data_IF_739942007793
#
_entry.id   IF_739942007793
#
_cell.length_a   1.000
_cell.length_b   1.000
_cell.length_c   1.000
_cell.angle_alpha   90.00
_cell.angle_beta   90.00
_cell.angle_gamma   90.00
#
_symmetry.space_group_name_H-M   'P 1'
#
loop_
_entity.id
_entity.type
_entity.pdbx_description
1 polymer ?
#
# COMPACT_ATOMS: atom_id res chain seq x y z
N UNK A 1 16.92 -28.94 0.01
CA UNK A 1 15.73 -29.01 -0.66
C UNK A 1 15.48 -27.68 0.10
N UNK A 2 15.66 -26.00 0.00
CA UNK A 2 15.06 -24.70 0.49
C UNK A 2 14.20 -23.77 -0.52
N UNK A 3 13.11 -24.30 -0.57
CA UNK A 3 11.70 -23.53 -1.27
C UNK A 3 11.85 -22.18 -0.27
N UNK A 4 13.11 -21.00 -0.68
CA UNK A 4 12.40 -19.84 -0.44
C UNK A 4 11.63 -18.98 -1.21
N UNK A 5 10.70 -18.73 -0.67
CA UNK A 5 9.55 -16.89 -1.26
C UNK A 5 10.08 -16.18 -0.62
N UNK A 6 10.96 -15.32 -1.62
CA UNK A 6 11.35 -14.57 -0.82
C UNK A 6 10.57 -13.16 -1.20
N UNK A 7 9.76 -12.47 -0.15
CA UNK A 7 8.79 -11.09 -0.45
C UNK A 7 9.25 -10.41 -1.34
N UNK A 8 9.55 -10.28 -2.93
CA UNK A 8 10.07 -9.15 -3.59
C UNK A 8 9.07 -7.90 -3.47
N UNK A 9 8.89 -7.53 -2.23
CA UNK A 9 7.95 -6.11 -2.04
C UNK A 9 8.44 -4.84 -3.14
N UNK A 10 7.44 -4.60 -4.11
CA UNK A 10 7.03 -3.18 -4.48
C UNK A 10 6.39 -2.03 -4.09
N UNK A 11 7.76 -1.38 -3.02
CA UNK A 11 7.01 -0.17 -2.16
C UNK A 11 6.80 0.83 -3.57
N UNK A 12 5.20 0.70 -3.87
CA UNK A 12 4.89 2.28 -4.29
C UNK A 12 4.85 3.20 -3.31
N UNK A 13 5.20 4.10 -3.08
CA UNK A 13 4.97 5.51 -2.47
C UNK A 13 4.12 6.19 -3.32
N UNK A 14 3.00 6.39 -3.30
CA UNK A 14 1.86 6.83 -4.86
C UNK A 14 1.28 7.82 -3.95
N UNK A 15 2.39 9.63 -4.16
CA UNK A 15 1.69 10.57 -4.43
C UNK A 15 0.83 10.53 -5.47
N UNK A 16 -0.85 10.00 -5.40
CA UNK A 16 -1.35 10.18 -6.53
C UNK A 16 -2.84 9.52 -6.31
N UNK A 17 -3.72 10.59 -5.71
CA UNK A 17 -5.20 10.22 -5.02
C UNK A 17 -5.72 8.86 -5.58
N UNK A 18 -6.33 8.30 -4.51
CA UNK A 18 -7.15 7.31 -4.65
C UNK A 18 -8.50 7.84 -4.93
N UNK A 19 -8.67 7.47 -6.44
CA UNK A 19 -9.41 7.87 -7.55
C UNK A 19 -10.83 6.49 -6.97
N UNK A 20 -11.62 7.09 -6.98
CA UNK A 20 -13.14 6.19 -6.88
C UNK A 20 -13.06 5.19 -7.96
N UNK A 21 -13.74 4.07 -8.43
CA UNK A 21 -13.96 3.56 -9.86
C UNK A 21 -14.85 4.08 -10.28
N UNK A 22 -14.91 5.50 -11.19
CA UNK A 22 -15.45 5.86 -12.32
C UNK A 22 -14.72 4.67 -13.62
N UNK A 23 -15.37 4.23 -14.10
CA UNK A 23 -15.57 3.33 -15.20
C UNK A 23 -14.67 3.65 -17.00
N UNK A 24 -13.29 4.40 -16.36
CA UNK A 24 -12.62 4.33 -17.43
C UNK A 24 -11.60 3.76 -17.13
N UNK A 25 -11.38 2.51 -17.94
CA UNK A 25 -10.32 1.69 -17.68
C UNK A 25 -8.94 2.60 -18.24
N UNK A 26 -7.71 3.48 -17.95
CA UNK A 26 -6.56 4.22 -17.96
C UNK A 26 -5.96 3.03 -17.52
N UNK A 27 -5.50 1.88 -17.99
CA UNK A 27 -4.30 0.60 -17.67
C UNK A 27 -2.95 1.79 -17.43
N UNK A 28 -3.01 2.36 -16.08
CA UNK A 28 -1.76 2.73 -15.34
C UNK A 28 -0.81 1.73 -15.38
N UNK A 29 0.01 2.11 -16.63
CA UNK A 29 1.22 1.71 -16.83
C UNK A 29 2.19 1.23 -15.45
N UNK A 30 2.30 -0.62 -15.45
CA UNK A 30 2.79 -0.42 -13.79
C UNK A 30 2.82 -2.05 -13.56
N UNK A 31 3.63 -2.53 -12.40
CA UNK A 31 3.20 -3.92 -12.42
C UNK A 31 1.45 -4.30 -12.10
N UNK A 32 1.04 -5.35 -12.30
CA UNK A 32 -0.47 -5.78 -12.42
C UNK A 32 -0.04 -5.84 -11.24
N UNK A 33 -1.20 -5.53 -10.21
CA UNK A 33 -1.17 -5.57 -8.95
C UNK A 33 -2.81 -5.30 -8.35
N UNK A 34 -3.06 -6.24 -7.11
CA UNK A 34 -3.90 -6.29 -6.01
C UNK A 34 -4.01 -5.44 -4.99
N UNK A 35 -5.59 -5.16 -4.58
CA UNK A 35 -5.47 -4.33 -3.54
C UNK A 35 -5.51 -5.24 -1.96
N UNK A 36 -4.26 -4.96 -1.37
CA UNK A 36 -4.55 -6.23 0.08
C UNK A 36 -5.24 -5.33 1.14
N UNK A 37 -4.41 -4.43 1.49
CA UNK A 37 -4.72 -3.37 2.91
C UNK A 37 -4.27 -1.97 2.81
N UNK A 38 -4.81 -0.93 3.45
CA UNK A 38 -4.09 -0.30 4.14
C UNK A 38 -3.28 -0.45 5.44
N UNK A 39 -2.43 0.19 5.45
CA UNK A 39 -1.41 -0.54 6.63
C UNK A 39 -1.12 1.12 7.65
N UNK A 40 -1.17 2.40 7.34
CA UNK A 40 -1.27 3.52 7.76
C UNK A 40 -1.58 4.30 6.31
N UNK A 41 -2.10 5.61 7.17
CA UNK A 41 -2.35 6.99 6.55
C UNK A 41 -1.73 8.06 7.53
N UNK A 42 -0.83 9.02 6.69
CA UNK A 42 -0.26 10.18 7.15
C UNK A 42 -0.86 11.33 6.87
N UNK A 43 -1.41 11.73 7.52
CA UNK A 43 -1.88 13.43 7.59
C UNK A 43 -1.26 14.17 7.89
N UNK A 44 -0.98 15.22 7.06
CA UNK A 44 -0.24 16.72 6.85
C UNK A 44 -0.95 18.27 6.68
N UNK A 45 -0.50 19.07 7.36
CA UNK A 45 -1.35 20.15 7.05
C UNK A 45 -0.54 20.82 6.53
N UNK A 46 -1.16 22.01 5.12
CA UNK A 46 -0.45 23.17 4.83
C UNK A 46 0.26 22.47 4.20
N UNK A 47 0.21 21.91 3.30
CA UNK A 47 1.30 21.07 2.48
C UNK A 47 1.26 22.25 1.22
N UNK A 48 -0.04 22.00 0.10
CA UNK A 48 -0.01 22.70 -0.76
C UNK A 48 -1.19 23.79 -0.20
N UNK A 49 -0.71 24.76 -0.57
CA UNK A 49 -2.22 25.75 -1.11
C UNK A 49 -3.05 25.72 0.59
N UNK A 50 -2.63 25.60 1.30
CA UNK A 50 -3.26 25.67 3.06
C UNK A 50 -4.32 24.37 2.91
N UNK A 51 -4.01 23.66 1.93
CA UNK A 51 -4.57 22.09 2.50
C UNK A 51 -4.30 21.00 3.04
N UNK A 52 -4.90 20.44 3.82
CA UNK A 52 -4.23 18.57 4.84
C UNK A 52 -4.35 18.07 3.24
N UNK A 53 -3.28 17.21 3.72
CA UNK A 53 -2.87 16.26 2.26
C UNK A 53 -3.33 15.19 3.81
N UNK A 54 -3.66 13.72 2.73
CA UNK A 54 -4.19 12.59 3.23
C UNK A 54 -3.01 11.44 2.63
N UNK A 55 -1.94 10.82 3.19
CA UNK A 55 -1.61 9.89 2.71
C UNK A 55 -1.71 8.55 3.18
N UNK A 56 -1.84 7.69 2.08
CA UNK A 56 -2.16 6.37 2.98
C UNK A 56 -0.95 5.52 2.01
N UNK A 57 -0.74 4.56 3.02
CA UNK A 57 0.27 3.38 2.56
C UNK A 57 -0.62 1.81 2.82
N UNK A 58 -0.42 1.17 1.56
CA UNK A 58 -1.43 0.23 1.35
C UNK A 58 -0.20 -0.62 0.91
N UNK A 59 -0.86 -2.00 1.25
CA UNK A 59 -0.21 -3.08 0.63
C UNK A 59 -0.44 -3.96 -0.68
N UNK A 60 -0.28 -3.85 -1.75
CA UNK A 60 -0.28 -4.59 -2.45
C UNK A 60 0.06 -5.76 -3.13
N UNK A 61 -0.66 -7.22 -3.49
CA UNK A 61 0.21 -8.55 -3.86
C UNK A 61 0.52 -8.51 -5.55
N UNK A 62 1.19 -8.55 -6.05
CA UNK A 62 1.69 -8.28 -7.98
C UNK A 62 1.39 -9.49 -8.46
N UNK A 63 0.22 -9.16 -9.10
CA UNK A 63 -0.16 -10.88 -10.31
C UNK A 63 0.80 -11.07 -11.27
N UNK A 64 2.09 -9.93 -11.19
CA UNK A 64 3.12 -10.90 -12.42
C UNK A 64 4.29 -9.84 -11.87
N UNK A 65 5.41 -10.38 -12.07
CA UNK A 65 6.73 -9.80 -12.14
C UNK A 65 7.17 -8.41 -13.27
N UNK A 66 6.56 -8.34 -14.25
CA UNK A 66 6.88 -7.65 -15.81
C UNK A 66 6.80 -6.73 -15.22
N UNK A 67 7.70 -5.49 -14.88
CA UNK A 67 8.04 -4.19 -14.65
C UNK A 67 7.60 -3.70 -16.18
N UNK A 68 6.27 -3.12 -16.50
CA UNK A 68 5.43 -1.79 -17.52
C UNK A 68 6.67 -0.36 -17.13
N UNK A 69 7.16 0.03 -18.00
CA UNK A 69 7.76 1.17 -17.29
C UNK A 69 6.74 2.39 -18.47
N UNK A 70 6.65 3.52 -17.54
CA UNK A 70 5.65 4.48 -18.27
C UNK A 70 7.02 5.89 -19.09
N UNK A 71 7.60 6.07 -19.68
CA UNK A 71 8.95 6.62 -19.42
C UNK A 71 8.48 8.13 -19.27
N UNK A 72 6.88 8.65 -19.46
CA UNK A 72 6.28 10.01 -19.24
C UNK A 72 6.05 9.94 -17.67
N UNK A 73 5.73 9.09 -16.62
CA UNK A 73 5.52 9.57 -15.80
C UNK A 73 6.86 9.08 -14.43
N UNK A 74 7.73 7.99 -15.28
CA UNK A 74 8.71 7.44 -14.20
C UNK A 74 9.71 7.31 -15.02
N UNK A 75 11.41 7.33 -14.57
CA UNK A 75 12.52 7.33 -15.16
C UNK A 75 13.00 6.22 -15.27
N UNK A 76 12.43 5.42 -13.83
CA UNK A 76 13.14 3.84 -13.93
C UNK A 76 12.46 3.31 -12.75
N UNK A 77 12.13 2.21 -12.99
CA UNK A 77 11.82 0.78 -11.84
C UNK A 77 12.35 -0.55 -11.86
N UNK A 78 12.79 -0.87 -10.56
CA UNK A 78 13.07 -2.54 -10.20
C UNK A 78 12.97 -3.08 -9.41
N UNK A 79 12.17 -4.26 -9.17
CA UNK A 79 12.47 -5.10 -8.13
C UNK A 79 13.85 -4.70 -7.02
N UNK A 80 13.94 -4.64 -5.96
CA UNK A 80 14.84 -4.68 -4.97
C UNK A 80 14.33 -5.32 -3.90
N UNK A 81 15.52 -6.20 -3.38
CA UNK A 81 15.27 -6.47 -2.09
C UNK A 81 14.83 -5.40 -0.92
N UNK A 82 14.08 -5.76 0.20
CA UNK A 82 13.61 -4.87 1.12
C UNK A 82 14.43 -4.72 1.93
N UNK A 83 15.65 -5.40 2.49
CA UNK A 83 17.22 -5.20 3.17
C UNK A 83 17.63 -4.11 2.48
N UNK A 84 18.16 -4.05 0.83
CA UNK A 84 18.68 -3.68 0.23
C UNK A 84 17.53 -1.64 0.28
N UNK A 85 16.41 -1.85 0.37
CA UNK A 85 15.64 -0.49 0.17
C UNK A 85 15.58 0.25 1.68
N UNK A 86 15.44 -0.88 2.41
CA UNK A 86 15.02 0.32 3.81
C UNK A 86 16.83 0.53 4.12
N UNK A 87 18.04 0.37 3.54
CA UNK A 87 19.14 0.94 4.30
C UNK A 87 19.97 2.43 3.33
N UNK A 88 18.75 2.56 2.13
CA UNK A 88 18.52 3.62 1.58
C UNK A 88 18.74 5.01 2.37
N UNK A 89 19.90 6.21 1.68
CA UNK A 89 19.97 7.29 3.04
C UNK A 89 18.90 8.01 3.20
N UNK A 90 17.80 8.16 2.30
CA UNK A 90 16.19 8.81 2.06
C UNK A 90 15.27 8.06 2.82
N UNK A 91 15.76 6.88 3.48
CA UNK A 91 14.88 6.08 4.05
C UNK A 91 15.44 6.37 5.47
N UNK A 92 16.54 6.65 5.73
CA UNK A 92 17.22 6.44 7.05
C UNK A 92 17.81 7.44 7.36
N UNK A 93 17.54 8.85 6.60
CA UNK A 93 17.40 10.06 7.35
C UNK A 93 16.21 10.59 8.10
N UNK A 94 15.13 9.96 7.38
CA UNK A 94 13.98 10.82 7.29
C UNK A 94 13.16 9.69 8.46
N UNK A 95 12.68 10.00 9.99
CA UNK A 95 11.97 9.51 10.96
C UNK A 95 10.79 8.91 10.19
N UNK A 96 9.67 9.37 9.53
CA UNK A 96 8.58 9.24 9.47
C UNK A 96 8.42 8.03 8.29
N UNK A 97 9.86 8.50 7.31
CA UNK A 97 9.64 6.83 6.33
C UNK A 97 10.41 5.68 6.90
N UNK A 98 11.15 5.81 7.90
CA UNK A 98 11.52 4.67 8.90
C UNK A 98 10.34 4.16 9.77
N UNK A 99 9.60 4.89 9.84
CA UNK A 99 8.59 4.28 10.86
C UNK A 99 7.38 3.65 9.54
N UNK A 100 7.25 4.38 8.61
CA UNK A 100 6.55 3.59 7.69
C UNK A 100 7.12 2.45 7.45
N UNK A 101 8.03 1.90 6.70
CA UNK A 101 9.02 1.34 6.76
C UNK A 101 9.04 -0.46 7.66
N UNK A 102 9.15 0.20 9.21
CA UNK A 102 8.87 -0.73 10.47
C UNK A 102 7.20 -1.40 10.69
N UNK A 103 6.34 -0.35 10.14
CA UNK A 103 4.64 -0.95 9.96
C UNK A 103 4.88 -1.98 8.50
N UNK A 104 5.62 -1.59 7.82
CA UNK A 104 5.15 -2.52 6.57
C UNK A 104 6.55 -4.03 6.74
N UNK A 105 7.16 -3.88 7.52
CA UNK A 105 7.82 -5.05 7.66
C UNK A 105 7.05 -5.90 8.95
N UNK A 106 6.15 -4.99 10.09
CA UNK A 106 5.66 -6.18 10.63
C UNK A 106 3.99 -6.39 9.71
N UNK A 107 3.78 -5.71 9.39
CA UNK A 107 2.67 -6.32 8.25
C UNK A 107 3.35 -7.67 7.42
N UNK A 108 4.05 -7.41 7.14
CA UNK A 108 4.92 -8.89 5.96
C UNK A 108 5.24 -9.96 6.97
N UNK A 109 5.43 -9.61 8.32
CA UNK A 109 6.05 -10.76 9.09
C UNK A 109 5.01 -11.02 9.86
N UNK A 110 3.27 -10.73 9.74
CA UNK A 110 2.00 -11.35 10.02
C UNK A 110 2.10 -10.98 11.93
N UNK A 111 2.89 -9.55 11.60
CA UNK A 111 2.26 -9.08 13.50
C UNK A 111 2.06 -7.99 13.00
N UNK A 112 1.08 -8.04 12.54
CA UNK A 112 0.58 -6.37 12.26
C UNK A 112 -0.75 -6.62 11.15
N UNK A 113 -1.88 -6.52 11.42
CA UNK A 113 -2.95 -6.50 10.23
C UNK A 113 -3.66 -5.00 9.79
N UNK A 114 -3.32 -5.24 8.89
CA UNK A 114 -4.20 -3.40 7.95
C UNK A 114 -5.23 -3.35 7.85
N UNK A 115 -6.10 -2.34 7.34
CA UNK A 115 -7.25 -2.51 7.43
C UNK A 115 -7.90 -2.96 5.80
N UNK A 116 -8.39 -3.82 5.81
CA UNK A 116 -8.94 -4.39 4.79
C UNK A 116 -10.28 -3.84 4.24
N UNK A 117 -10.59 -4.01 2.79
CA UNK A 117 -11.81 -3.29 2.24
C UNK A 117 -13.05 -4.21 2.33
N UNK A 118 -14.19 -3.68 2.90
CA UNK A 118 -15.69 -4.76 2.85
C UNK A 118 -16.33 -3.65 2.30
N UNK A 119 -17.18 -4.18 1.51
CA UNK A 119 -18.91 -3.75 0.86
C UNK A 119 -19.58 -3.55 2.16
N UNK A 120 -20.44 -2.40 2.00
CA UNK A 120 -21.30 -2.80 3.29
C UNK A 120 -22.29 -1.26 2.45
N UNK A 121 -23.47 -1.69 3.18
CA UNK A 121 -24.55 -1.20 2.61
C UNK A 121 -24.77 0.63 3.80
N UNK A 122 -24.91 1.28 3.64
CA UNK A 122 -25.22 2.32 4.64
C UNK A 122 -26.58 3.04 4.54
N UNK A 123 -27.34 3.01 5.38
CA UNK A 123 -28.44 3.66 6.10
C UNK A 123 -28.87 4.58 6.01
N UNK A 124 -27.45 5.52 5.59
CA UNK A 124 -27.65 6.80 5.63
C UNK A 124 -28.04 7.25 4.13
N UNK A 125 -27.89 7.02 3.05
CA UNK A 125 -27.78 7.10 1.83
C UNK A 125 -28.42 5.93 1.02
N UNK A 126 -28.42 4.69 1.39
CA UNK A 126 -28.82 3.80 0.62
C UNK A 126 -27.74 2.89 -0.24
N UNK A 127 -26.65 3.13 -0.41
CA UNK A 127 -25.45 3.37 -1.23
C UNK A 127 -24.58 2.06 -0.71
N UNK A 128 -23.85 1.17 -1.78
CA UNK A 128 -22.89 0.41 -1.18
C UNK A 128 -21.56 1.30 -1.09
N UNK A 129 -20.80 1.33 -0.08
CA UNK A 129 -19.50 1.73 0.40
C UNK A 129 -18.58 1.04 0.78
N UNK A 130 -17.50 1.28 0.07
CA UNK A 130 -16.15 0.28 0.76
C UNK A 130 -15.83 1.05 2.36
N UNK A 131 -16.01 0.42 3.06
CA UNK A 131 -15.39 0.73 4.70
C UNK A 131 -14.65 -0.38 5.16
N UNK A 132 -13.40 0.41 5.51
CA UNK A 132 -11.97 -0.45 5.73
C UNK A 132 -11.86 -0.61 6.88
N UNK A 133 -11.74 -1.83 7.42
CA UNK A 133 -11.60 -2.49 8.80
C UNK A 133 -10.64 -3.71 9.08
N UNK A 134 -10.57 -3.89 10.41
CA UNK A 134 -9.74 -5.06 10.13
C UNK A 134 -10.86 -5.84 11.10
N UNK A 135 -10.90 -7.47 10.38
CA UNK A 135 -11.70 -8.77 10.78
C UNK A 135 -11.27 -9.15 12.14
N UNK A 136 -9.82 -9.31 12.65
CA UNK A 136 -9.16 -9.86 13.76
C UNK A 136 -9.96 -9.74 15.12
N UNK A 137 -10.43 -10.65 15.65
CA UNK A 137 -10.77 -10.82 17.03
C UNK A 137 -9.26 -10.90 18.06
N UNK A 138 -9.07 -10.49 19.35
CA UNK A 138 -7.33 -10.00 19.70
C UNK A 138 -6.68 -11.27 19.82
N UNK A 139 -7.19 -12.41 19.43
CA UNK A 139 -6.21 -13.50 19.85
C UNK A 139 -5.80 -14.31 18.86
N UNK A 140 -6.08 -14.09 17.41
CA UNK A 140 -5.42 -14.99 16.38
C UNK A 140 -4.90 -13.78 15.25
N UNK A 141 -3.94 -13.43 15.26
CA UNK A 141 -3.04 -12.69 14.43
C UNK A 141 -2.60 -13.14 12.99
N UNK A 142 -3.63 -14.19 12.34
CA UNK A 142 -3.95 -14.76 11.10
C UNK A 142 -4.07 -13.88 10.27
N UNK A 143 -3.43 -12.82 9.79
CA UNK A 143 -3.36 -11.44 8.84
C UNK A 143 -3.39 -12.37 7.46
N UNK A 144 -3.65 -13.14 7.05
CA UNK A 144 -3.70 -13.65 5.83
C UNK A 144 -4.55 -12.86 4.74
N UNK A 145 -4.12 -12.46 3.83
CA UNK A 145 -4.87 -11.75 2.86
C UNK A 145 -5.89 -12.59 2.13
N UNK A 146 -7.04 -12.62 2.19
CA UNK A 146 -8.26 -13.13 1.23
C UNK A 146 -8.15 -13.16 0.18
#
# INVERSE_FOLDING_TARGET
MASGNSPRGLFRSQKKYIREPSGRSRKKQGVDTEFVDVVAFRHAHNVAFQKSDLFFICMLRPLSSAIKIDETEIQAAKWMPLEEFVKQPFIQEDHMFQKIMDICIQRLRKCYCGLTAHNVVSKFDGRQSTLYYNVGEPEDVNCDAA
#
